data_IF_265833994736
#
_entry.id   IF_265833994736
#
_cell.length_a   1.000
_cell.length_b   1.000
_cell.length_c   1.000
_cell.angle_alpha   90.00
_cell.angle_beta   90.00
_cell.angle_gamma   90.00
#
_symmetry.space_group_name_H-M   'P 1'
#
loop_
_entity.id
_entity.type
_entity.pdbx_description
1 polymer ?
#
# COMPACT_ATOMS: atom_id res chain seq x y z
N UNK A 1 -14.45 11.46 -6.58
CA UNK A 1 -13.58 12.41 -5.82
C UNK A 1 -13.45 11.21 -4.63
N UNK A 2 -12.11 10.87 -4.70
CA UNK A 2 -11.75 9.76 -3.46
C UNK A 2 -11.04 10.57 -2.53
N UNK A 3 -11.78 10.15 -1.31
CA UNK A 3 -10.68 10.99 -0.43
C UNK A 3 -9.86 10.02 0.50
N UNK A 4 -8.36 10.94 0.68
CA UNK A 4 -7.47 10.23 1.28
C UNK A 4 -7.02 11.22 2.69
N UNK A 5 -7.39 10.51 3.98
CA UNK A 5 -6.69 11.04 5.13
C UNK A 5 -5.79 11.11 5.25
N UNK A 6 -5.08 12.58 5.64
CA UNK A 6 -3.67 12.92 5.98
C UNK A 6 -3.62 11.80 7.31
N UNK A 7 -2.25 10.95 7.22
CA UNK A 7 -1.74 10.24 8.23
C UNK A 7 -1.31 10.78 9.06
N UNK A 8 -1.00 10.20 10.47
CA UNK A 8 0.07 11.21 11.61
C UNK A 8 1.37 10.18 11.60
N UNK A 9 1.36 8.62 11.02
CA UNK A 9 3.08 8.60 10.78
C UNK A 9 3.20 8.12 9.83
N UNK A 10 5.10 7.73 9.71
CA UNK A 10 6.03 7.95 8.35
C UNK A 10 5.26 6.77 7.52
N UNK A 11 4.79 5.41 7.92
CA UNK A 11 4.72 4.07 7.33
C UNK A 11 3.42 5.13 6.20
N UNK A 12 2.18 5.33 6.80
CA UNK A 12 1.26 5.60 6.73
C UNK A 12 1.16 6.57 5.55
N UNK A 13 2.25 7.79 6.00
CA UNK A 13 2.17 8.96 4.88
C UNK A 13 3.23 8.31 3.61
N UNK A 14 3.98 7.48 3.59
CA UNK A 14 4.21 6.86 2.27
C UNK A 14 3.67 5.67 1.77
N UNK A 15 2.90 5.10 2.45
CA UNK A 15 1.70 4.48 1.33
C UNK A 15 0.71 5.36 0.83
N UNK A 16 0.12 6.11 1.59
CA UNK A 16 -0.35 7.69 1.40
C UNK A 16 0.03 8.29 -0.38
N UNK A 17 1.55 8.38 -0.59
CA UNK A 17 2.25 9.08 -1.33
C UNK A 17 2.40 7.98 -2.13
N UNK A 18 2.44 6.84 -1.90
CA UNK A 18 2.41 5.74 -3.25
C UNK A 18 0.94 5.83 -3.70
N UNK A 19 0.02 5.70 -2.81
CA UNK A 19 -1.35 5.38 -3.58
C UNK A 19 -1.93 6.59 -4.56
N UNK A 20 -1.54 8.34 -4.25
CA UNK A 20 -1.56 9.13 -4.50
C UNK A 20 -0.51 9.42 -6.00
N UNK A 21 0.14 8.17 -6.31
CA UNK A 21 0.95 8.69 -7.61
C UNK A 21 -0.05 8.13 -8.68
N UNK A 22 -1.26 7.42 -8.15
CA UNK A 22 -2.05 6.97 -9.36
C UNK A 22 -3.03 7.88 -9.73
N UNK A 23 -3.26 7.95 -11.19
CA UNK A 23 -5.01 8.80 -11.55
C UNK A 23 -5.81 7.90 -10.75
N UNK A 24 -6.26 9.66 -10.34
CA UNK A 24 -7.39 9.32 -9.17
C UNK A 24 -8.93 8.32 -10.05
N UNK A 25 -9.06 8.59 -10.87
CA UNK A 25 -10.27 8.15 -11.73
C UNK A 25 -9.83 6.30 -11.80
N UNK A 26 -8.46 5.98 -12.23
CA UNK A 26 -7.85 4.98 -12.27
C UNK A 26 -8.06 4.28 -10.33
N UNK A 27 -7.54 4.48 -9.52
CA UNK A 27 -7.46 4.50 -8.21
C UNK A 27 -8.90 4.20 -7.71
N UNK A 28 -9.91 5.15 -8.60
CA UNK A 28 -11.42 5.17 -7.56
C UNK A 28 -12.14 3.77 -8.48
N UNK A 29 -11.56 3.07 -10.18
CA UNK A 29 -12.42 1.97 -10.19
C UNK A 29 -11.59 0.73 -9.46
N UNK A 30 -10.66 0.74 -9.16
CA UNK A 30 -9.74 0.15 -8.38
C UNK A 30 -10.46 -0.36 -6.69
N UNK A 31 -10.49 0.97 -5.74
CA UNK A 31 -11.11 0.89 -4.50
C UNK A 31 -13.08 0.51 -4.88
N UNK A 32 -13.85 0.78 -5.61
CA UNK A 32 -14.88 0.54 -5.62
C UNK A 32 -14.82 -0.46 -5.43
N UNK A 33 -16.34 -0.47 -4.55
CA UNK A 33 -16.54 -1.94 -3.49
C UNK A 33 -15.82 -2.89 -2.62
N UNK A 34 -14.47 -1.98 -2.79
CA UNK A 34 -13.52 -2.81 -2.40
C UNK A 34 -13.65 -3.11 -0.68
N UNK A 35 -13.73 -2.44 0.01
CA UNK A 35 -14.34 -2.58 1.76
C UNK A 35 -13.41 -3.21 2.10
N UNK A 36 -12.18 -3.34 3.13
CA UNK A 36 -10.96 -4.38 3.05
C UNK A 36 -10.52 -3.25 3.81
N UNK A 37 -10.48 -4.16 5.03
CA UNK A 37 -8.97 -3.68 5.70
C UNK A 37 -7.80 -4.21 5.92
N UNK A 38 -6.94 -3.49 5.52
CA UNK A 38 -5.47 -4.13 5.24
C UNK A 38 -4.63 -3.44 6.41
N UNK A 39 -3.72 -4.59 6.75
CA UNK A 39 -2.53 -4.24 7.48
C UNK A 39 -1.18 -4.51 6.97
N UNK A 40 -0.43 -3.51 6.85
CA UNK A 40 0.92 -3.72 6.52
C UNK A 40 2.46 -3.88 7.50
N UNK A 41 2.47 -5.27 7.60
CA UNK A 41 3.84 -5.11 8.27
C UNK A 41 5.30 -5.35 8.24
N UNK A 42 6.06 -3.80 7.85
CA UNK A 42 7.36 -4.39 7.46
C UNK A 42 8.20 -4.37 8.65
N UNK A 43 8.92 -5.50 8.33
CA UNK A 43 9.81 -6.10 9.65
C UNK A 43 10.86 -4.59 10.15
N UNK A 44 10.91 -4.91 11.20
CA UNK A 44 11.38 -3.74 12.31
C UNK A 44 11.01 -2.20 12.13
N UNK A 45 9.28 -2.05 12.07
CA UNK A 45 8.67 -1.11 11.92
C UNK A 45 7.30 -1.38 12.44
N UNK A 46 6.77 -0.63 13.10
CA UNK A 46 5.53 -0.54 13.61
C UNK A 46 4.62 -0.87 12.50
N UNK A 47 3.15 -1.54 12.84
CA UNK A 47 2.45 -2.07 11.15
C UNK A 47 1.58 -0.69 10.62
N UNK A 48 1.28 -0.85 9.75
CA UNK A 48 0.03 0.38 9.55
C UNK A 48 -1.38 -0.28 9.44
N UNK A 49 -2.41 0.14 9.31
CA UNK A 49 -3.58 -0.41 8.76
C UNK A 49 -3.89 0.56 7.40
N UNK A 50 -4.71 0.14 6.27
CA UNK A 50 -5.37 0.57 5.26
C UNK A 50 -6.79 0.46 5.46
N UNK A 51 -7.43 1.20 5.71
CA UNK A 51 -9.09 1.06 5.50
C UNK A 51 -9.62 1.71 4.43
N UNK A 52 -10.12 1.01 3.67
CA UNK A 52 -10.52 1.03 1.99
C UNK A 52 -11.69 0.88 2.82
N UNK A 53 -13.02 2.19 2.54
CA UNK A 53 -14.56 2.40 2.55
C UNK A 53 -14.82 3.54 1.68
N UNK A 54 -15.90 2.91 0.69
CA UNK A 54 -16.32 3.54 -0.41
C UNK A 54 -15.28 3.94 -0.93
N UNK A 55 -15.14 5.39 -1.08
CA UNK A 55 -14.23 6.31 -1.98
C UNK A 55 -13.40 6.90 -0.90
N UNK A 56 -13.43 6.33 0.02
CA UNK A 56 -12.57 6.71 1.39
C UNK A 56 -11.34 5.74 1.22
N UNK A 57 -10.35 6.32 1.74
CA UNK A 57 -9.05 5.69 2.47
C UNK A 57 -8.75 6.77 3.65
N UNK A 58 -8.57 5.53 4.74
CA UNK A 58 -7.95 6.33 6.12
C UNK A 58 -6.81 5.58 6.68
N UNK A 59 -6.51 6.05 7.77
CA UNK A 59 -5.13 5.30 7.90
C UNK A 59 -4.84 5.21 9.60
N UNK A 60 -4.50 4.05 10.42
CA UNK A 60 -4.12 3.87 11.28
C UNK A 60 -3.33 3.17 11.99
N UNK A 61 -2.54 3.19 13.36
CA UNK A 61 -1.14 2.42 13.50
C UNK A 61 -0.92 2.28 14.67
N UNK A 62 -0.21 0.98 14.88
CA UNK A 62 0.45 0.34 16.57
C UNK A 62 -0.08 -0.39 16.40
N UNK A 63 0.20 -1.16 17.63
CA UNK A 63 0.10 -2.33 18.06
C UNK A 63 -1.43 -3.33 17.95
N UNK A 64 -2.06 -2.93 18.31
CA UNK A 64 -3.80 -2.78 18.19
C UNK A 64 -4.56 -1.87 17.06
N UNK A 65 -4.60 -3.26 15.70
CA UNK A 65 -5.04 -2.59 15.04
C UNK A 65 -6.24 -3.42 14.67
N UNK A 66 -6.76 -4.57 15.80
CA UNK A 66 -7.30 -5.62 15.78
C UNK A 66 -7.22 -6.33 14.18
N UNK A 67 -8.97 -6.86 13.69
CA UNK A 67 -8.80 -8.10 12.83
C UNK A 67 -8.74 -7.20 11.29
N UNK A 68 -8.18 -7.83 10.83
CA UNK A 68 -8.35 -7.71 9.03
C UNK A 68 -8.41 -8.31 8.27
N UNK A 69 -9.29 -8.00 7.59
CA UNK A 69 -9.49 -8.62 5.84
C UNK A 69 -8.05 -9.55 5.23
N UNK A 70 -6.97 -8.23 5.18
CA UNK A 70 -5.77 -9.02 4.72
C UNK A 70 -4.56 -8.24 5.43
N UNK A 71 -3.68 -9.28 5.99
CA UNK A 71 -2.42 -8.73 6.52
C UNK A 71 -1.52 -9.28 5.98
N UNK A 72 -0.52 -8.69 5.43
CA UNK A 72 1.03 -8.74 4.53
C UNK A 72 2.16 -8.22 5.40
N UNK A 73 3.60 -9.52 5.43
CA UNK A 73 4.49 -8.95 6.49
C UNK A 73 5.43 -9.33 5.23
N UNK A 74 6.55 -8.00 5.37
CA UNK A 74 7.57 -8.68 4.75
C UNK A 74 8.85 -7.39 4.92
N UNK A 75 10.12 -8.19 4.80
CA UNK A 75 11.08 -7.13 4.99
C UNK A 75 11.45 -6.20 4.02
N UNK A 76 11.97 -4.79 4.54
CA UNK A 76 12.27 -3.68 3.52
C UNK A 76 12.34 -3.93 2.46
N UNK A 77 13.83 -4.96 2.27
CA UNK A 77 14.29 -5.77 1.13
C UNK A 77 13.62 -6.19 0.01
N UNK A 78 12.64 -6.68 0.62
CA UNK A 78 11.32 -7.84 0.09
C UNK A 78 10.30 -6.53 -0.94
N UNK A 79 10.02 -5.71 -0.20
CA UNK A 79 8.66 -4.40 -0.42
C UNK A 79 10.05 -3.55 -1.68
N UNK A 80 11.18 -3.09 -2.09
CA UNK A 80 11.91 -2.78 -2.54
C UNK A 80 12.41 -4.08 -3.99
N UNK A 81 12.85 -4.86 -3.91
CA UNK A 81 12.63 -6.15 -5.11
C UNK A 81 11.25 -6.50 -5.55
N UNK A 82 10.18 -5.96 -4.71
CA UNK A 82 8.98 -5.91 -5.55
C UNK A 82 8.75 -4.63 -6.08
N UNK A 83 8.87 -3.62 -5.55
CA UNK A 83 8.90 -2.26 -6.65
C UNK A 83 9.72 -2.01 -7.67
N UNK A 84 10.79 -2.77 -7.99
CA UNK A 84 11.80 -2.64 -8.93
C UNK A 84 11.77 -3.97 -9.52
N UNK A 85 10.31 -5.04 -9.44
CA UNK A 85 10.20 -5.94 -10.42
C UNK A 85 11.89 -7.40 -10.26
N UNK A 86 12.74 -6.70 -9.63
CA UNK A 86 13.50 -8.42 -8.82
C UNK A 86 12.66 -9.49 -8.00
N UNK A 87 11.79 -9.06 -7.45
CA UNK A 87 10.72 -10.09 -6.99
C UNK A 87 9.72 -10.41 -7.52
N UNK A 88 9.33 -11.36 -7.87
CA UNK A 88 7.43 -11.47 -8.55
C UNK A 88 6.61 -11.49 -7.28
N UNK A 89 5.51 -11.13 -6.71
CA UNK A 89 4.74 -11.60 -5.97
C UNK A 89 4.62 -12.64 -5.54
N UNK A 90 3.85 -14.02 -6.50
CA UNK A 90 4.30 -15.53 -6.77
C UNK A 90 5.43 -16.22 -6.04
N UNK A 91 6.68 -15.34 -6.53
CA UNK A 91 7.53 -15.99 -5.77
C UNK A 91 8.18 -15.59 -4.44
N UNK A 92 7.25 -14.12 -3.94
CA UNK A 92 7.57 -13.51 -2.35
C UNK A 92 6.80 -14.55 -1.46
N UNK A 93 5.36 -15.04 -2.35
CA UNK A 93 4.79 -15.85 -1.10
C UNK A 93 5.64 -17.20 -0.75
N UNK A 94 5.72 -17.80 -2.13
CA UNK A 94 6.25 -19.28 -2.30
C UNK A 94 7.66 -19.39 -1.30
N UNK A 95 8.90 -18.61 -1.45
CA UNK A 95 9.86 -18.32 -0.79
C UNK A 95 9.58 -17.88 0.82
N UNK A 96 8.34 -17.45 0.96
CA UNK A 96 8.49 -17.18 2.51
C UNK A 96 8.54 -15.75 2.46
N UNK A 97 9.39 -14.83 2.00
CA UNK A 97 9.79 -13.48 1.83
C UNK A 97 8.37 -12.56 2.24
N UNK A 98 7.43 -12.77 1.67
CA UNK A 98 5.90 -12.08 1.66
C UNK A 98 4.99 -13.63 2.58
N UNK A 99 4.87 -12.53 3.85
CA UNK A 99 3.49 -13.31 4.49
C UNK A 99 2.58 -13.17 3.85
N UNK A 100 1.62 -13.86 3.91
CA UNK A 100 -0.30 -13.26 3.62
C UNK A 100 -1.08 -14.06 4.88
N UNK A 101 -1.69 -13.58 5.73
CA UNK A 101 -2.53 -13.94 6.52
C UNK A 101 -3.96 -13.09 6.32
N UNK A 102 -5.04 -13.85 7.50
CA UNK A 102 -6.50 -12.84 7.17
C UNK A 102 -7.48 -13.67 6.27
N UNK A 103 -8.39 -13.12 6.30
CA UNK A 103 -9.19 -13.80 5.32
C UNK A 103 -9.52 -13.81 3.54
N UNK A 104 -8.24 -14.81 3.27
CA UNK A 104 -7.56 -14.65 2.15
C UNK A 104 -8.52 -15.27 1.23
N UNK A 105 -9.34 -14.29 0.56
CA UNK A 105 -9.73 -14.74 -0.71
C UNK A 105 -9.45 -14.06 -1.97
N UNK A 106 -8.37 -14.66 -3.18
CA UNK A 106 -8.08 -14.20 -3.91
C UNK A 106 -8.22 -13.33 -4.75
N UNK A 107 -9.15 -12.71 -4.91
CA UNK A 107 -9.67 -11.11 -5.03
C UNK A 107 -9.66 -10.28 -4.15
N UNK A 108 -9.27 -10.22 -2.95
CA UNK A 108 -8.42 -9.24 -1.94
C UNK A 108 -7.53 -9.25 -2.51
N UNK A 109 -6.26 -10.50 -2.36
CA UNK A 109 -4.98 -10.70 -2.87
C UNK A 109 -4.40 -9.72 -4.08
N UNK A 110 -5.48 -9.99 -4.91
CA UNK A 110 -5.00 -9.57 -6.18
C UNK A 110 -5.67 -7.99 -6.78
N UNK A 111 -6.34 -7.91 -5.79
CA UNK A 111 -6.93 -6.32 -6.02
C UNK A 111 -5.81 -5.68 -5.04
N UNK A 112 -5.52 -5.81 -4.06
CA UNK A 112 -4.87 -5.14 -3.34
C UNK A 112 -3.22 -5.06 -3.96
N UNK A 113 -2.74 -5.78 -4.71
CA UNK A 113 -1.77 -5.85 -5.72
C UNK A 113 -2.21 -5.18 -6.80
N UNK A 114 -2.39 -5.08 -7.74
CA UNK A 114 -2.92 -3.64 -8.49
C UNK A 114 -3.02 -2.75 -7.71
N UNK A 115 -3.78 -2.01 -6.29
CA UNK A 115 -3.89 -1.18 -5.99
C UNK A 115 -2.52 -0.52 -4.99
N UNK A 116 -1.64 -1.41 -4.47
CA UNK A 116 -0.69 -1.01 -3.97
C UNK A 116 0.49 -1.43 -4.81
N UNK A 117 0.90 -2.70 -4.97
CA UNK A 117 2.38 -2.94 -5.51
C UNK A 117 2.25 -2.74 -6.66
N UNK A 118 1.14 -2.63 -7.94
CA UNK A 118 1.36 -2.23 -9.05
C UNK A 118 1.55 -0.69 -9.05
N UNK A 119 1.36 0.00 -7.99
CA UNK A 119 1.55 0.95 -7.92
C UNK A 119 2.79 1.76 -7.27
N UNK A 120 2.96 0.88 -6.67
CA UNK A 120 4.99 0.97 -5.77
C UNK A 120 5.56 1.04 -6.74
N UNK A 121 5.76 -0.14 -8.10
CA UNK A 121 6.13 -0.21 -9.27
C UNK A 121 6.26 0.90 -10.43
N UNK A 122 5.00 1.46 -10.73
CA UNK A 122 4.87 2.90 -11.23
C UNK A 122 5.37 3.94 -10.25
N UNK A 123 5.49 4.29 -8.99
CA UNK A 123 6.60 5.16 -8.21
C UNK A 123 8.05 5.19 -8.56
N UNK A 124 8.40 3.74 -8.45
CA UNK A 124 10.08 2.99 -8.55
C UNK A 124 10.49 3.00 -10.06
N UNK A 125 9.57 3.23 -10.94
CA UNK A 125 10.09 3.41 -12.44
C UNK A 125 10.15 4.97 -12.70
N UNK A 126 9.21 5.83 -11.86
CA UNK A 126 10.18 7.21 -12.19
C UNK A 126 10.25 7.84 -10.69
N UNK A 127 11.70 7.51 -10.74
CA UNK A 127 11.74 7.95 -8.95
C UNK A 127 12.17 9.71 -9.04
N UNK A 128 11.95 10.59 -10.24
CA UNK A 128 12.62 11.78 -10.31
C UNK A 128 11.63 12.70 -10.45
N UNK A 129 10.27 12.21 -10.91
CA UNK A 129 9.60 13.43 -11.43
C UNK A 129 8.66 14.45 -10.05
N UNK A 130 8.26 13.64 -8.97
CA UNK A 130 7.34 13.89 -8.23
C UNK A 130 8.28 14.32 -6.63
N UNK A 131 9.01 14.18 -6.36
CA UNK A 131 10.25 14.44 -5.16
C UNK A 131 11.03 15.51 -4.82
N UNK A 132 10.52 16.17 -6.07
CA UNK A 132 11.52 17.88 -5.99
C UNK A 132 10.27 18.51 -6.30
N UNK A 133 9.15 19.04 -6.89
CA UNK A 133 8.61 19.69 -7.15
C UNK A 133 7.41 19.93 -5.29
N UNK A 134 7.24 18.65 -5.09
CA UNK A 134 6.42 18.93 -3.83
C UNK A 134 7.37 19.96 -2.61
N UNK A 135 8.20 19.87 -3.14
CA UNK A 135 9.40 21.41 -2.36
C UNK A 135 8.86 23.01 -3.01
N UNK A 136 8.32 22.82 -3.97
CA UNK A 136 8.34 24.13 -4.76
C UNK A 136 7.52 25.15 -4.06
N UNK A 137 5.48 24.68 -3.75
CA UNK A 137 4.65 25.37 -3.05
C UNK A 137 5.09 25.69 -2.02
N UNK A 138 6.03 25.61 -1.15
CA UNK A 138 6.27 25.87 0.37
C UNK A 138 7.45 27.20 0.30
N UNK A 139 6.89 28.13 -0.41
CA UNK A 139 7.53 29.51 -0.51
C UNK A 139 6.07 30.65 0.34
#
# INVERSE_FOLDING_TARGET
>A
MIEIQQPKDLLSVSIKNILSYRDENELQKLIKDYNKKIIVEIENFYPSMVLFQENTISFDFGEDLGKADLKIRMSLDTLLDLAYGRLSLPKAILTRKLRIKGIYKLTTVLRFKKIFLDTLKMVAKEPNQNYYELNQNIR
#
